data_IF_857012018852
#
_entry.id   IF_857012018852
#
_cell.length_a   1.000
_cell.length_b   1.000
_cell.length_c   1.000
_cell.angle_alpha   90.00
_cell.angle_beta   90.00
_cell.angle_gamma   90.00
#
_symmetry.space_group_name_H-M   'P 1'
#
loop_
_entity.id
_entity.type
_entity.pdbx_description
1 polymer ?
#
# COMPACT_ATOMS: atom_id res chain seq x y z
N UNK A 1 -52.60 -10.80 -32.15
CA UNK A 1 -51.72 -11.76 -32.92
C UNK A 1 -49.96 -11.56 -32.62
N UNK A 2 -50.09 -12.63 -32.30
CA UNK A 2 -48.64 -13.15 -32.55
C UNK A 2 -47.02 -11.85 -31.77
N UNK A 3 -46.68 -12.01 -30.56
CA UNK A 3 -45.58 -13.37 -29.89
C UNK A 3 -44.49 -13.17 -30.72
N UNK A 4 -43.08 -12.32 -29.76
CA UNK A 4 -41.98 -13.07 -30.51
C UNK A 4 -41.09 -12.50 -29.01
N UNK A 5 -41.41 -13.67 -27.34
CA UNK A 5 -40.89 -14.62 -27.21
C UNK A 5 -39.35 -14.51 -27.46
N UNK A 6 -38.63 -14.37 -25.93
CA UNK A 6 -37.39 -15.39 -25.89
C UNK A 6 -36.26 -15.39 -26.48
N UNK A 7 -34.93 -14.98 -26.08
CA UNK A 7 -33.95 -15.66 -25.13
C UNK A 7 -32.91 -14.85 -25.08
N UNK A 8 -32.15 -14.87 -24.12
CA UNK A 8 -31.25 -15.46 -22.73
C UNK A 8 -30.98 -14.64 -22.16
N UNK A 9 -30.73 -14.39 -20.64
CA UNK A 9 -30.29 -14.75 -19.35
C UNK A 9 -28.45 -15.11 -19.83
N UNK A 10 -27.58 -13.71 -19.52
CA UNK A 10 -26.42 -14.17 -18.77
C UNK A 10 -27.06 -13.29 -17.30
N UNK A 11 -27.74 -14.49 -16.18
CA UNK A 11 -27.31 -14.58 -15.43
C UNK A 11 -26.23 -14.89 -15.31
N UNK A 12 -25.27 -14.52 -14.31
CA UNK A 12 -23.68 -15.23 -13.60
C UNK A 12 -22.77 -14.81 -13.99
N UNK A 13 -22.05 -13.91 -13.91
CA UNK A 13 -21.24 -14.10 -12.95
C UNK A 13 -21.02 -12.53 -12.03
N UNK A 14 -21.70 -12.45 -11.42
CA UNK A 14 -21.04 -12.25 -9.98
C UNK A 14 -20.06 -13.34 -9.67
N UNK A 15 -18.77 -12.94 -9.93
CA UNK A 15 -17.78 -13.71 -9.32
C UNK A 15 -17.85 -13.33 -7.96
N UNK A 16 -18.64 -13.99 -7.03
CA UNK A 16 -18.02 -14.21 -6.20
C UNK A 16 -17.01 -15.01 -6.26
N UNK A 17 -16.39 -13.88 -5.95
CA UNK A 17 -15.32 -13.94 -4.99
C UNK A 17 -16.02 -14.39 -3.78
N UNK A 18 -16.50 -15.39 -3.34
CA UNK A 18 -16.24 -16.10 -2.21
C UNK A 18 -14.81 -15.17 -1.60
N UNK A 19 -15.09 -14.23 -0.70
CA UNK A 19 -13.97 -14.02 0.03
C UNK A 19 -13.69 -15.21 0.72
N UNK A 20 -12.51 -15.56 0.03
CA UNK A 20 -11.70 -17.15 0.78
C UNK A 20 -11.28 -16.57 2.02
N UNK A 21 -11.95 -17.20 2.76
CA UNK A 21 -11.72 -16.74 4.56
C UNK A 21 -10.58 -16.35 4.47
N UNK A 22 -10.07 -15.15 4.41
CA UNK A 22 -8.56 -14.60 4.60
C UNK A 22 -7.66 -15.58 5.42
N UNK A 23 -7.23 -16.46 5.05
CA UNK A 23 -6.31 -17.56 5.31
C UNK A 23 -5.58 -16.72 6.17
N UNK A 24 -5.74 -16.93 7.94
CA UNK A 24 -5.07 -15.98 8.46
C UNK A 24 -3.52 -16.92 8.17
N UNK A 25 -2.70 -15.87 7.04
CA UNK A 25 -1.51 -16.19 7.01
C UNK A 25 -0.82 -16.14 8.20
N UNK A 26 0.46 -17.38 8.39
CA UNK A 26 0.57 -17.96 9.77
C UNK A 26 1.42 -16.31 10.08
N UNK A 27 1.12 -16.19 11.68
CA UNK A 27 1.41 -15.10 12.36
C UNK A 27 3.20 -14.52 12.18
N UNK A 28 3.61 -15.06 11.72
CA UNK A 28 5.58 -14.92 11.27
C UNK A 28 5.81 -14.69 9.78
N UNK A 29 5.38 -12.86 9.84
CA UNK A 29 5.52 -12.05 9.04
C UNK A 29 6.90 -11.64 9.31
N UNK A 30 7.49 -11.32 8.35
CA UNK A 30 8.45 -10.66 9.32
C UNK A 30 8.26 -9.01 9.64
N UNK A 31 8.90 -8.65 11.03
CA UNK A 31 8.10 -7.48 11.72
C UNK A 31 8.75 -6.59 11.43
N UNK A 32 10.53 -6.31 10.91
CA UNK A 32 11.29 -5.55 9.98
C UNK A 32 10.84 -5.54 8.72
N UNK A 33 10.19 -6.22 7.46
CA UNK A 33 9.36 -5.78 6.78
C UNK A 33 8.33 -5.29 6.92
N UNK A 34 7.60 -5.40 7.79
CA UNK A 34 6.24 -5.24 8.18
C UNK A 34 6.47 -3.22 8.12
N UNK A 35 7.08 -2.86 9.34
CA UNK A 35 7.44 -1.74 9.54
C UNK A 35 8.28 -0.88 8.37
N UNK A 36 9.58 -1.39 8.22
CA UNK A 36 9.92 -0.41 6.67
C UNK A 36 8.39 -0.47 5.64
N UNK A 37 8.02 -1.15 5.33
CA UNK A 37 6.74 -1.01 4.32
C UNK A 37 5.65 0.28 4.94
N UNK A 38 5.68 0.47 6.63
CA UNK A 38 4.68 1.63 7.21
C UNK A 38 5.72 2.79 7.04
N UNK A 39 7.12 2.31 7.20
CA UNK A 39 7.77 3.60 7.26
C UNK A 39 8.13 4.22 6.12
N UNK A 40 7.76 3.58 4.69
CA UNK A 40 7.82 4.09 3.24
C UNK A 40 6.61 4.52 3.16
N UNK A 41 5.61 4.24 3.69
CA UNK A 41 4.10 4.99 3.76
C UNK A 41 4.31 6.34 4.33
N UNK A 42 4.78 5.98 5.22
CA UNK A 42 5.20 7.72 5.82
C UNK A 42 5.90 8.77 5.15
N UNK A 43 7.09 7.88 4.63
CA UNK A 43 7.68 8.98 3.74
C UNK A 43 7.52 9.09 2.58
N UNK A 44 6.42 8.28 2.04
CA UNK A 44 5.22 9.07 0.73
C UNK A 44 4.68 10.14 1.14
N UNK A 45 3.67 10.00 2.14
CA UNK A 45 3.01 11.16 2.59
C UNK A 45 4.11 12.45 2.59
N UNK A 46 5.29 12.53 3.33
CA UNK A 46 6.05 13.48 3.67
C UNK A 46 6.26 14.32 1.79
N UNK A 47 6.52 13.47 0.84
CA UNK A 47 6.67 13.55 -0.12
C UNK A 47 6.01 13.98 -1.20
N UNK A 48 4.65 13.59 -0.64
CA UNK A 48 3.45 13.99 -1.44
C UNK A 48 3.11 15.43 -1.12
N UNK A 49 3.52 15.80 0.41
CA UNK A 49 3.48 17.44 1.26
C UNK A 49 4.08 18.06 0.45
N UNK A 50 5.43 17.77 -0.20
CA UNK A 50 6.55 18.47 -0.42
C UNK A 50 6.44 18.77 -1.62
N UNK A 51 5.87 18.03 -2.42
CA UNK A 51 5.51 18.01 -4.02
C UNK A 51 5.40 19.04 -4.82
N UNK A 52 6.41 19.61 -5.85
CA UNK A 52 5.88 21.32 -6.03
C UNK A 52 4.58 20.79 -7.30
N UNK A 53 4.37 19.79 -7.53
CA UNK A 53 3.14 19.86 -8.67
C UNK A 53 2.30 18.30 -8.21
N UNK A 54 0.89 18.54 -8.75
CA UNK A 54 -0.26 17.81 -8.26
C UNK A 54 0.28 16.22 -8.85
N UNK A 55 1.04 16.27 -9.93
CA UNK A 55 1.52 14.63 -10.51
C UNK A 55 2.75 14.24 -9.86
N UNK A 56 3.67 14.58 -9.04
CA UNK A 56 4.41 14.04 -7.96
C UNK A 56 3.63 14.22 -6.95
N UNK A 57 2.71 14.42 -6.69
CA UNK A 57 1.35 14.69 -5.27
C UNK A 57 1.14 12.77 -5.33
N UNK A 58 0.18 13.33 -6.49
CA UNK A 58 -0.45 11.97 -6.73
C UNK A 58 -0.04 10.66 -6.81
N UNK A 59 1.66 10.59 -7.45
CA UNK A 59 2.22 9.96 -7.57
C UNK A 59 2.80 9.25 -6.15
N UNK A 60 3.10 10.19 -5.17
CA UNK A 60 3.32 10.12 -4.18
C UNK A 60 2.36 9.10 -3.26
N UNK A 61 1.54 9.77 -3.31
CA UNK A 61 0.06 9.20 -2.76
C UNK A 61 -0.41 7.52 -3.27
N UNK A 62 -0.07 7.04 -4.41
CA UNK A 62 -0.18 6.52 -5.23
C UNK A 62 0.93 5.33 -4.58
N UNK A 63 1.62 5.37 -4.69
CA UNK A 63 2.80 4.71 -4.06
C UNK A 63 2.62 3.94 -2.56
N UNK A 64 2.56 5.60 -1.93
CA UNK A 64 2.74 5.41 -0.33
C UNK A 64 0.96 3.87 -0.28
N UNK A 65 0.33 4.36 -0.74
CA UNK A 65 -0.82 3.49 -0.45
C UNK A 65 -0.54 1.63 -0.83
N UNK A 66 0.57 1.86 -1.69
CA UNK A 66 0.91 0.36 -2.14
C UNK A 66 1.40 0.34 -0.59
N UNK A 67 2.45 0.62 -0.49
CA UNK A 67 2.81 0.09 0.68
C UNK A 67 2.20 -0.25 2.22
N UNK A 68 1.46 0.80 2.23
CA UNK A 68 0.36 0.23 2.83
C UNK A 68 -0.75 -1.24 3.02
N UNK A 69 -0.96 -1.25 1.29
CA UNK A 69 -1.66 -2.17 1.08
C UNK A 69 -0.41 -3.56 1.47
N UNK A 70 0.36 -3.55 0.98
CA UNK A 70 1.25 -4.36 1.13
C UNK A 70 1.77 -4.58 2.66
N UNK A 71 1.43 -3.80 4.02
CA UNK A 71 1.97 -4.01 5.00
C UNK A 71 0.71 -4.63 5.62
N UNK A 72 -0.73 -4.06 4.83
CA UNK A 72 -1.94 -5.29 5.37
C UNK A 72 -1.63 -6.72 5.04
N UNK A 73 -1.38 -6.75 3.59
CA UNK A 73 -1.52 -7.91 3.41
C UNK A 73 -0.58 -9.18 4.21
N UNK A 74 0.71 -8.22 4.53
CA UNK A 74 1.90 -9.31 5.21
C UNK A 74 1.19 -9.82 6.56
N UNK A 75 0.66 -8.60 7.37
CA UNK A 75 0.58 -8.64 8.85
C UNK A 75 -0.66 -9.55 9.39
N UNK A 76 -2.06 -9.56 7.92
CA UNK A 76 -2.58 -10.16 8.09
C UNK A 76 -4.06 -9.25 9.00
N UNK A 77 -3.67 -8.15 9.37
CA UNK A 77 -3.79 -7.16 10.28
C UNK A 77 -4.64 -5.89 9.38
N UNK A 78 -6.46 -5.32 9.98
CA UNK A 78 -7.00 -4.06 9.28
C UNK A 78 -6.14 -3.43 9.69
N UNK A 79 -5.62 -2.34 9.13
CA UNK A 79 -4.79 -0.76 9.49
C UNK A 79 -6.29 0.13 9.80
N UNK A 80 -7.15 -0.53 10.11
CA UNK A 80 -8.54 0.35 10.42
C UNK A 80 -7.62 1.89 11.09
N UNK A 81 -7.11 2.05 11.78
CA UNK A 81 -6.43 3.71 12.49
C UNK A 81 -5.32 4.01 11.56
N UNK A 82 -5.23 3.92 10.78
CA UNK A 82 -4.10 4.42 9.88
C UNK A 82 -3.12 5.79 10.65
N UNK A 83 -4.40 6.63 11.51
CA UNK A 83 -3.37 7.72 12.30
C UNK A 83 -2.71 6.94 13.18
N UNK A 84 -2.77 5.89 13.83
CA UNK A 84 -2.51 5.93 15.30
C UNK A 84 -0.91 4.76 14.71
N UNK A 85 -0.93 4.51 13.48
CA UNK A 85 -0.13 3.68 13.12
C UNK A 85 1.08 4.49 12.21
N UNK A 86 0.52 5.49 11.72
CA UNK A 86 1.14 6.39 10.46
C UNK A 86 2.21 7.78 10.98
N UNK A 87 0.85 8.29 11.86
CA UNK A 87 1.34 9.62 12.41
C UNK A 87 2.51 9.44 13.06
N UNK A 88 3.16 8.88 14.02
CA UNK A 88 4.28 8.70 14.83
C UNK A 88 5.54 8.24 14.07
N UNK A 89 5.16 7.57 12.84
CA UNK A 89 5.95 7.58 11.33
C UNK A 89 6.53 8.74 11.04
N UNK A 90 5.40 9.69 10.26
CA UNK A 90 5.67 10.78 9.41
C UNK A 90 5.95 11.95 10.81
N UNK A 91 6.25 11.74 11.74
CA UNK A 91 6.97 12.55 13.25
C UNK A 91 8.25 12.08 13.51
N UNK A 92 9.01 11.02 13.49
CA UNK A 92 10.12 10.05 13.18
C UNK A 92 10.82 10.31 12.56
N UNK A 93 10.18 10.51 10.96
CA UNK A 93 10.90 10.29 9.64
C UNK A 93 11.18 12.13 9.57
N UNK A 94 10.32 12.66 9.42
CA UNK A 94 10.39 14.54 9.61
C UNK A 94 11.45 14.68 10.67
N UNK A 95 11.86 14.23 11.87
CA UNK A 95 12.34 14.31 12.50
C UNK A 95 13.94 14.18 11.99
N UNK A 96 14.03 12.76 11.34
CA UNK A 96 15.52 12.63 10.65
C UNK A 96 15.57 13.40 9.96
N UNK A 97 14.54 13.95 8.94
CA UNK A 97 14.49 14.72 7.58
C UNK A 97 16.02 16.19 8.12
N UNK A 98 14.75 16.88 9.31
CA UNK A 98 15.87 17.68 10.01
C UNK A 98 17.01 17.82 10.60
N UNK A 99 17.24 16.24 11.58
CA UNK A 99 18.48 16.26 12.57
C UNK A 99 19.65 14.80 12.18
N UNK A 100 18.88 13.55 10.82
CA UNK A 100 19.66 12.95 10.83
C UNK A 100 19.72 12.62 9.41
N UNK A 101 20.38 13.50 8.42
CA UNK A 101 20.20 13.32 7.26
C UNK A 101 20.60 11.62 6.40
N UNK A 102 21.47 11.14 7.20
CA UNK A 102 21.81 9.81 6.70
C UNK A 102 21.00 8.70 6.99
N UNK A 103 20.40 8.68 8.23
CA UNK A 103 19.36 7.91 8.49
C UNK A 103 18.26 8.42 6.95
N UNK A 104 17.40 9.24 7.27
CA UNK A 104 16.85 9.52 6.44
C UNK A 104 16.76 9.25 5.09
N UNK A 105 18.47 9.83 4.21
CA UNK A 105 18.86 9.06 2.81
C UNK A 105 18.69 7.35 2.99
N UNK A 106 19.43 6.95 3.95
CA UNK A 106 19.28 5.50 3.91
C UNK A 106 17.74 4.88 4.12
N UNK A 107 16.53 5.42 4.36
CA UNK A 107 15.32 5.08 4.46
C UNK A 107 15.10 4.99 2.91
N UNK A 108 15.12 6.41 2.46
CA UNK A 108 14.37 7.03 1.27
C UNK A 108 14.98 5.86 -0.13
N UNK A 109 16.50 5.56 -0.18
CA UNK A 109 16.93 4.23 -0.72
C UNK A 109 16.48 3.12 -0.74
N UNK A 110 16.36 2.51 0.73
CA UNK A 110 15.30 1.54 0.74
C UNK A 110 14.16 1.28 0.12
N UNK A 111 13.01 2.46 0.20
CA UNK A 111 12.02 2.57 -0.10
C UNK A 111 11.96 2.37 -1.73
N UNK A 112 13.11 3.30 -2.05
CA UNK A 112 13.02 3.12 -3.86
C UNK A 112 13.47 1.59 -4.21
N UNK A 113 14.36 1.19 -3.46
CA UNK A 113 14.27 -0.63 -3.86
C UNK A 113 13.52 -1.39 -3.79
N UNK A 114 12.91 -1.44 -3.00
CA UNK A 114 11.75 -1.79 -2.38
C UNK A 114 10.68 -1.83 -3.49
N UNK A 115 10.47 -0.89 -3.85
CA UNK A 115 9.49 -0.29 -5.35
C UNK A 115 9.87 -0.89 -6.61
N UNK A 116 11.33 -0.31 -6.48
CA UNK A 116 11.77 -1.82 -7.98
C UNK A 116 12.00 -2.97 -7.56
N UNK A 117 11.92 -3.49 -6.90
CA UNK A 117 11.58 -5.21 -6.95
C UNK A 117 10.35 -5.44 -6.79
N UNK A 118 9.25 -5.04 -6.47
CA UNK A 118 7.96 -5.26 -6.21
C UNK A 118 7.55 -5.13 -7.71
N UNK A 119 7.83 -4.34 -8.74
CA UNK A 119 7.35 -3.85 -9.93
C UNK A 119 7.91 -4.88 -10.83
N UNK A 120 8.82 -5.72 -10.25
CA UNK A 120 9.34 -6.84 -11.11
C UNK A 120 8.44 -8.29 -10.81
N UNK A 121 7.88 -8.35 -10.09
CA UNK A 121 7.04 -9.35 -9.29
C UNK A 121 5.72 -9.33 -9.73
N UNK A 122 5.39 -8.25 -10.30
CA UNK A 122 3.79 -7.93 -10.47
C UNK A 122 3.62 -8.09 -12.01
N UNK A 123 4.78 -7.67 -12.73
CA UNK A 123 4.69 -7.42 -14.06
C UNK A 123 5.41 -8.92 -14.81
N UNK A 124 5.29 -9.74 -14.03
CA UNK A 124 5.81 -11.43 -14.21
C UNK A 124 4.07 -12.00 -14.62
#
# INVERSE_FOLDING_TARGET
MKKLASTAAFLLAAASMTAAPLQAQSNDYDPAMYDMMLDCAALQILFANNAKDEAGKQDSIKMGASFLTSAQEMSGNDLSDLSTVISPRVTKISGWVSNDQAKARKLTKTCAYVLKIGKNYTQG
#
